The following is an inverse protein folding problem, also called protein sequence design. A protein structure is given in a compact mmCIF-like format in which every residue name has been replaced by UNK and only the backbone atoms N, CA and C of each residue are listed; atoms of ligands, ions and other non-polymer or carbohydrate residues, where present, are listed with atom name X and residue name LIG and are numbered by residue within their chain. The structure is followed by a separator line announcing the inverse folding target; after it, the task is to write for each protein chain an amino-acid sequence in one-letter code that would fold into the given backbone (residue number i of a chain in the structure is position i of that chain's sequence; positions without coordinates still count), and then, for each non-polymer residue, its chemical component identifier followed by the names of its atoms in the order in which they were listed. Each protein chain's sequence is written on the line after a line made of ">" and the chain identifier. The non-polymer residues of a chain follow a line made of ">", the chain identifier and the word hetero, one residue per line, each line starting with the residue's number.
data_IF_169662587746
#
_entry.id   IF_169662587746
#
_cell.length_a   1.000
_cell.length_b   1.000
_cell.length_c   1.000
_cell.angle_alpha   90.00
_cell.angle_beta   90.00
_cell.angle_gamma   90.00
#
_symmetry.space_group_name_H-M   'P 1'
#
loop_
_entity.id
_entity.type
_entity.pdbx_description
1 polymer ?
#
# COMPACT_ATOMS: atom_id res chain seq x y z
N UNK A 1 0.71 -39.72 13.14
CA UNK A 1 0.05 -37.68 13.03
C UNK A 1 1.30 -37.35 13.20
N UNK A 2 1.16 -35.97 12.02
CA UNK A 2 2.08 -35.44 12.09
C UNK A 2 1.91 -34.30 12.14
N UNK A 3 2.89 -33.16 12.63
CA UNK A 3 2.71 -31.58 13.20
C UNK A 3 2.06 -30.81 11.52
N UNK A 4 2.87 -31.16 10.48
CA UNK A 4 1.92 -30.66 8.81
C UNK A 4 0.30 -31.17 9.05
N UNK A 5 -0.26 -32.47 9.38
CA UNK A 5 -1.56 -32.26 9.56
C UNK A 5 -2.30 -31.49 10.46
N UNK A 6 -2.10 -31.12 11.66
CA UNK A 6 -2.54 -30.48 13.11
C UNK A 6 -2.68 -28.74 12.53
N UNK A 7 -1.44 -28.58 11.88
CA UNK A 7 -0.96 -27.35 10.98
C UNK A 7 -2.36 -26.84 10.07
N UNK A 8 -2.50 -27.73 8.92
CA UNK A 8 -3.78 -27.95 8.10
C UNK A 8 -4.49 -27.43 8.03
N UNK A 9 -5.26 -28.47 9.75
CA UNK A 9 -6.23 -28.83 10.24
C UNK A 9 -6.48 -27.10 10.69
N UNK A 10 -6.08 -26.90 11.37
CA UNK A 10 -6.06 -25.87 12.52
C UNK A 10 -6.53 -24.77 11.49
N UNK A 11 -5.42 -24.33 10.27
CA UNK A 11 -5.28 -23.59 9.20
C UNK A 11 -6.53 -23.48 8.28
N UNK A 12 -7.23 -24.66 8.47
CA UNK A 12 -8.73 -24.62 8.22
C UNK A 12 -9.68 -24.06 8.79
N UNK A 13 -9.59 -24.77 10.10
CA UNK A 13 -10.40 -24.21 11.31
C UNK A 13 -10.64 -22.52 11.64
N UNK A 14 -9.07 -21.97 11.42
CA UNK A 14 -8.88 -20.43 11.50
C UNK A 14 -9.22 -19.89 10.32
N UNK A 15 -9.96 -20.57 8.61
CA UNK A 15 -10.09 -19.67 7.74
C UNK A 15 -11.79 -20.14 7.67
N UNK A 16 -12.11 -20.85 8.46
CA UNK A 16 -13.60 -21.03 8.78
C UNK A 16 -14.27 -19.95 9.79
N UNK A 17 -13.54 -19.24 10.41
CA UNK A 17 -13.68 -17.99 11.45
C UNK A 17 -13.64 -19.02 13.09
N UNK A 18 -13.73 -20.31 13.21
CA UNK A 18 -13.51 -21.20 14.37
C UNK A 18 -12.00 -21.09 14.87
N UNK A 19 -12.16 -21.04 16.29
CA UNK A 19 -11.04 -21.46 16.95
C UNK A 19 -10.82 -22.70 17.36
N UNK A 20 -9.71 -22.72 16.39
CA UNK A 20 -8.58 -24.27 16.38
C UNK A 20 -8.48 -24.71 18.11
N UNK A 21 -8.71 -26.13 18.21
CA UNK A 21 -9.10 -26.49 19.91
C UNK A 21 -8.54 -28.31 19.41
N UNK A 22 -7.65 -28.45 20.31
CA UNK A 22 -7.85 -30.15 20.52
C UNK A 22 -8.45 -30.87 19.94
N UNK A 23 -9.75 -30.65 20.04
CA UNK A 23 -10.43 -31.82 19.95
C UNK A 23 -11.18 -31.35 18.11
N UNK A 24 -11.28 -29.99 18.13
CA UNK A 24 -11.70 -30.07 16.40
C UNK A 24 -10.84 -30.78 15.77
N UNK A 25 -9.56 -30.36 15.90
CA UNK A 25 -8.18 -30.84 14.93
C UNK A 25 -8.43 -32.30 15.03
N UNK A 26 -8.58 -33.11 16.39
CA UNK A 26 -8.92 -34.76 16.63
C UNK A 26 -9.93 -35.03 15.27
N UNK A 27 -11.14 -34.33 15.53
CA UNK A 27 -12.53 -34.32 14.53
C UNK A 27 -11.93 -34.32 12.94
N UNK A 28 -10.88 -33.50 12.27
CA UNK A 28 -10.28 -33.33 11.19
C UNK A 28 -9.39 -34.50 10.80
N UNK A 29 -8.48 -34.57 11.63
CA UNK A 29 -7.23 -35.33 11.70
C UNK A 29 -7.44 -36.72 11.66
N UNK A 30 -8.59 -37.36 13.25
CA UNK A 30 -9.13 -38.73 12.82
C UNK A 30 -8.07 -39.38 13.96
N UNK A 31 -6.72 -38.94 14.49
CA UNK A 31 -6.05 -39.71 15.07
C UNK A 31 -4.90 -38.70 16.06
N UNK A 32 -4.62 -39.53 17.00
CA UNK A 32 -3.67 -38.65 18.08
C UNK A 32 -4.33 -38.12 19.41
N UNK A 33 -3.81 -38.44 20.43
CA UNK A 33 -4.02 -38.12 21.67
C UNK A 33 -4.20 -36.49 21.91
N UNK A 34 -5.34 -36.28 22.63
CA UNK A 34 -5.66 -34.65 22.82
C UNK A 34 -4.01 -34.10 23.41
N UNK A 35 -3.41 -34.70 24.35
CA UNK A 35 -1.86 -33.94 24.47
C UNK A 35 -0.88 -33.65 23.49
N UNK A 36 -0.92 -34.80 22.33
CA UNK A 36 -0.07 -34.47 21.38
C UNK A 36 -0.67 -33.15 20.27
N UNK A 37 -1.76 -33.05 20.33
CA UNK A 37 -2.41 -32.25 19.62
C UNK A 37 -2.23 -31.04 20.11
N UNK A 38 -1.99 -31.02 21.42
CA UNK A 38 -2.22 -29.47 21.98
C UNK A 38 -0.52 -28.76 21.86
N UNK A 39 0.00 -29.96 22.21
CA UNK A 39 1.48 -29.91 22.08
C UNK A 39 1.76 -29.10 20.16
N UNK A 40 1.58 -29.51 19.24
CA UNK A 40 1.62 -29.65 18.26
C UNK A 40 1.01 -27.81 17.93
N UNK A 41 -0.34 -27.93 18.33
CA UNK A 41 -1.17 -26.41 18.27
C UNK A 41 -0.67 -25.38 18.87
N UNK A 42 0.26 -25.79 19.98
CA UNK A 42 1.24 -24.46 20.44
C UNK A 42 1.91 -23.76 19.78
N UNK A 43 2.90 -24.87 18.90
CA UNK A 43 3.53 -24.85 17.89
C UNK A 43 3.06 -23.79 16.96
N UNK A 44 2.02 -24.27 16.35
CA UNK A 44 1.07 -23.70 15.41
C UNK A 44 1.20 -22.32 15.85
N UNK A 45 0.43 -22.16 16.66
CA UNK A 45 0.34 -20.69 17.29
C UNK A 45 1.26 -19.87 17.31
N UNK A 46 2.45 -20.01 18.10
CA UNK A 46 3.70 -19.37 17.97
C UNK A 46 3.66 -19.27 16.67
N UNK A 47 3.58 -20.05 15.55
CA UNK A 47 4.15 -19.80 14.29
C UNK A 47 3.14 -18.97 13.60
N UNK A 48 2.31 -18.75 13.73
CA UNK A 48 0.51 -17.95 13.39
C UNK A 48 1.15 -16.44 13.78
N UNK A 49 1.98 -16.67 15.16
CA UNK A 49 1.71 -14.93 15.55
C UNK A 49 3.28 -14.54 14.65
N UNK A 50 3.99 -15.08 14.56
CA UNK A 50 5.29 -14.78 13.71
C UNK A 50 5.28 -14.51 12.24
N UNK A 51 3.61 -15.11 11.31
CA UNK A 51 3.36 -15.19 10.49
C UNK A 51 2.59 -13.38 10.18
N UNK A 52 1.88 -13.14 11.10
CA UNK A 52 0.81 -12.05 11.32
C UNK A 52 1.71 -11.07 11.24
N UNK A 53 2.66 -11.06 12.49
CA UNK A 53 3.62 -9.80 12.99
C UNK A 53 4.55 -9.64 11.81
N UNK A 54 4.85 -10.49 10.90
CA UNK A 54 5.86 -10.43 9.56
C UNK A 54 5.37 -9.49 9.05
N UNK A 55 5.80 -8.43 8.44
CA UNK A 55 5.18 -7.71 7.31
C UNK A 55 5.43 -8.72 6.27
N UNK A 56 4.17 -8.79 5.57
CA UNK A 56 3.92 -9.85 4.64
C UNK A 56 4.80 -9.56 3.72
N UNK A 57 5.86 -10.82 3.62
CA UNK A 57 7.07 -10.53 2.88
C UNK A 57 6.62 -10.51 1.14
N UNK A 58 6.10 -9.55 0.98
CA UNK A 58 6.39 -8.97 -0.34
C UNK A 58 8.12 -9.73 -1.26
N UNK A 59 8.02 -10.48 -2.07
CA UNK A 59 9.50 -11.16 -2.99
C UNK A 59 10.19 -9.86 -3.38
N UNK A 60 9.27 -8.86 -3.60
CA UNK A 60 9.48 -7.69 -4.39
C UNK A 60 9.78 -6.47 -3.33
N UNK A 61 9.63 -6.34 -2.23
CA UNK A 61 9.61 -5.16 -1.36
C UNK A 61 11.76 -4.95 -0.75
N UNK A 62 11.63 -3.88 -1.62
CA UNK A 62 13.20 -3.39 -1.29
C UNK A 62 13.44 -3.24 -0.32
N UNK A 63 14.70 -3.01 -0.10
CA UNK A 63 15.34 -2.94 1.39
C UNK A 63 14.79 -1.48 2.14
N UNK A 64 15.06 -1.31 3.50
CA UNK A 64 14.26 0.10 3.90
C UNK A 64 14.79 0.99 3.51
N UNK A 65 16.47 1.05 3.07
CA UNK A 65 16.91 2.23 2.83
C UNK A 65 16.65 2.56 1.14
N UNK A 66 16.72 1.52 0.10
CA UNK A 66 15.99 2.07 -1.01
C UNK A 66 14.63 2.41 -0.98
N UNK A 67 13.03 1.98 -0.42
CA UNK A 67 12.36 2.83 0.25
C UNK A 67 12.63 4.06 0.44
N UNK A 68 13.86 4.63 1.64
CA UNK A 68 13.70 6.03 2.12
C UNK A 68 14.12 6.87 0.81
N UNK A 69 15.09 6.31 -0.03
CA UNK A 69 15.17 6.80 -0.48
C UNK A 69 14.36 7.53 -2.10
N UNK A 70 13.45 5.76 -2.76
CA UNK A 70 12.74 6.49 -3.77
C UNK A 70 11.64 7.61 -3.31
N UNK A 71 11.32 7.30 -1.48
CA UNK A 71 10.35 8.19 -0.51
C UNK A 71 10.81 9.47 -0.59
N UNK A 72 12.00 10.03 -0.36
CA UNK A 72 12.71 11.39 -0.60
C UNK A 72 12.54 12.20 -2.16
N UNK A 73 13.43 10.72 -2.90
CA UNK A 73 13.28 11.37 -4.42
C UNK A 73 11.81 11.76 -4.95
N UNK A 74 10.48 11.09 -4.77
CA UNK A 74 9.45 11.34 -4.79
C UNK A 74 9.00 12.64 -4.98
N UNK A 75 9.54 12.71 -3.14
CA UNK A 75 9.41 14.12 -2.51
C UNK A 75 9.78 15.59 -3.10
N UNK A 76 10.80 15.02 -3.77
CA UNK A 76 11.38 16.00 -4.46
C UNK A 76 10.95 15.96 -5.69
N UNK A 77 10.45 14.98 -6.75
CA UNK A 77 10.75 15.41 -7.56
C UNK A 77 8.76 16.25 -8.10
N UNK A 78 8.18 15.57 -7.38
CA UNK A 78 6.66 16.18 -7.22
C UNK A 78 6.88 17.95 -6.99
N UNK A 79 7.78 17.70 -6.07
CA UNK A 79 8.34 19.44 -5.40
C UNK A 79 8.55 20.33 -6.76
N UNK A 80 9.52 19.99 -7.50
CA UNK A 80 9.83 20.18 -8.74
C UNK A 80 9.14 20.36 -9.79
N UNK A 81 8.41 19.08 -10.17
CA UNK A 81 7.41 19.55 -11.27
C UNK A 81 6.06 20.46 -11.25
N UNK A 82 5.83 20.43 -9.69
CA UNK A 82 4.95 21.72 -9.04
C UNK A 82 5.34 22.90 -9.80
N UNK A 83 6.29 23.08 -8.62
CA UNK A 83 7.26 24.53 -9.07
C UNK A 83 7.27 24.87 -11.03
N UNK A 84 7.84 24.00 -11.66
CA UNK A 84 7.66 24.09 -12.78
C UNK A 84 6.54 24.74 -13.69
N UNK A 85 5.26 23.53 -13.20
CA UNK A 85 4.03 24.14 -13.44
C UNK A 85 3.64 25.78 -13.39
N UNK A 86 3.86 25.99 -11.95
CA UNK A 86 3.30 27.39 -11.49
C UNK A 86 4.53 28.22 -12.40
N UNK A 87 5.38 28.22 -12.40
CA UNK A 87 5.88 29.08 -13.55
C UNK A 87 5.64 29.00 -14.63
N UNK A 88 5.11 27.93 -15.34
CA UNK A 88 4.61 27.93 -16.70
C UNK A 88 2.75 28.82 -16.52
N UNK A 89 2.57 28.22 -16.02
CA UNK A 89 0.90 29.12 -15.48
C UNK A 89 0.96 30.43 -15.50
N UNK A 90 2.11 30.80 -14.71
CA UNK A 90 2.32 32.70 -14.93
C UNK A 90 2.84 33.14 -15.80
N UNK A 91 3.95 32.83 -16.79
CA UNK A 91 4.63 32.99 -17.99
C UNK A 91 2.90 32.97 -19.30
N UNK A 92 1.66 32.08 -19.27
CA UNK A 92 0.91 31.67 -19.77
C UNK A 92 0.02 32.96 -18.92
N UNK A 93 -0.70 33.59 -18.17
CA UNK A 93 -0.99 34.58 -17.51
C UNK A 93 -0.75 35.74 -17.99
N UNK A 94 0.65 36.11 -17.87
CA UNK A 94 1.07 37.29 -18.30
C UNK A 94 1.06 37.63 -20.39
N UNK A 95 0.67 36.20 -20.81
CA UNK A 95 0.94 35.87 -22.19
C UNK A 95 -0.31 36.60 -22.82
N UNK A 96 -1.13 36.36 -21.73
CA UNK A 96 -2.82 36.20 -21.81
C UNK A 96 -3.10 37.90 -21.78
N UNK A 97 -2.45 38.57 -20.61
CA UNK A 97 -3.02 39.55 -19.81
C UNK A 97 -2.29 40.72 -21.22
N UNK A 98 -0.97 40.45 -21.57
CA UNK A 98 -0.64 41.91 -22.59
C UNK A 98 -0.97 41.19 -24.19
N UNK A 99 -1.65 40.35 -24.47
CA UNK A 99 -2.62 40.17 -25.12
C UNK A 99 -3.95 40.86 -24.91
N UNK A 100 -4.79 40.63 -24.16
CA UNK A 100 -5.72 41.99 -23.77
C UNK A 100 -5.53 43.33 -23.95
N UNK A 101 -4.72 43.76 -23.25
CA UNK A 101 -4.41 45.19 -23.15
C UNK A 101 -3.86 44.84 -24.92
N UNK A 102 -3.47 44.95 -25.62
CA UNK A 102 -2.81 44.75 -27.35
C UNK A 102 -4.09 44.62 -27.88
N UNK A 103 -5.21 43.75 -27.61
CA UNK A 103 -6.85 43.77 -28.33
C UNK A 103 -7.88 45.27 -27.88
N UNK A 104 -7.62 45.59 -26.51
CA UNK A 104 -8.34 46.84 -25.99
C UNK A 104 -7.75 48.23 -26.41
N UNK A 105 -6.24 48.39 -26.54
CA UNK A 105 -5.70 49.75 -27.25
C UNK A 105 -6.28 49.53 -28.97
N UNK A 106 -6.27 48.28 -29.57
CA UNK A 106 -7.13 48.42 -30.46
C UNK A 106 -8.07 48.57 -31.01
N UNK A 107 -8.97 48.19 -30.05
CA UNK A 107 -10.47 48.96 -30.19
C UNK A 107 -10.50 50.58 -30.07
N UNK A 108 -9.78 50.99 -29.10
CA UNK A 108 -9.66 52.21 -28.39
C UNK A 108 -9.18 53.48 -29.50
N UNK A 109 -8.26 52.59 -30.61
CA UNK A 109 -7.48 53.42 -31.64
C UNK A 109 -9.07 53.24 -32.52
N UNK A 110 -9.65 52.38 -33.16
CA UNK A 110 -10.63 51.88 -34.05
C UNK A 110 -12.12 53.05 -33.47
N UNK A 111 -12.13 53.15 -32.57
CA UNK A 111 -13.08 53.94 -31.79
C UNK A 111 -12.76 55.88 -31.89
N UNK A 112 -11.66 56.58 -31.54
CA UNK A 112 -11.54 57.51 -31.65
C UNK A 112 -11.36 58.28 -33.08
N UNK A 113 -10.57 56.83 -34.22
CA UNK A 113 -10.80 57.12 -35.54
C UNK A 113 -11.90 57.61 -36.65
N UNK A 114 -13.01 57.57 -35.79
CA UNK A 114 -14.63 57.64 -36.70
C UNK A 114 -15.15 59.08 -36.01
#
# INVERSE_FOLDING_TARGET
>A
MTPAAVAEAADMLLAAGERPSPDRVRALVGTGSHDVIAGFLDVWWEDLGRRIIAPAADPWTPPPEVQQIAAMLWIRATAHARAMLATSHEEERERLLETIARLEARLQDASSGN
#
